data_IF_702379236827
#
_entry.id   IF_702379236827
#
_cell.length_a   1.000
_cell.length_b   1.000
_cell.length_c   1.000
_cell.angle_alpha   90.00
_cell.angle_beta   90.00
_cell.angle_gamma   90.00
#
_symmetry.space_group_name_H-M   'P 1'
#
loop_
_entity.id
_entity.type
_entity.pdbx_description
1 polymer ?
#
# COMPACT_ATOMS: atom_id res chain seq x y z
N UNK A 1 9.57 -8.00 7.77
CA UNK A 1 8.80 -7.05 7.51
C UNK A 1 7.57 -6.59 8.59
N UNK A 2 6.52 -7.84 8.74
CA UNK A 2 5.57 -7.72 9.66
C UNK A 2 6.10 -8.16 10.83
N UNK A 3 6.98 -8.89 11.36
CA UNK A 3 7.95 -8.81 12.55
C UNK A 3 8.61 -8.11 12.98
N UNK A 4 9.25 -7.27 12.01
CA UNK A 4 9.67 -5.84 11.79
C UNK A 4 8.70 -4.61 12.63
N UNK A 5 7.37 -4.68 11.81
CA UNK A 5 6.12 -3.46 12.33
C UNK A 5 6.06 -4.42 13.77
N UNK A 6 5.97 -5.67 14.10
CA UNK A 6 5.53 -5.69 15.09
C UNK A 6 6.84 -5.31 16.23
N UNK A 7 7.71 -5.35 15.92
CA UNK A 7 8.99 -4.90 17.02
C UNK A 7 8.89 -3.20 17.13
N UNK A 8 8.64 -2.33 15.91
CA UNK A 8 9.03 -1.07 15.72
C UNK A 8 7.71 -0.26 16.12
N UNK A 9 7.02 -0.82 16.00
CA UNK A 9 5.66 -0.30 15.85
C UNK A 9 4.17 -0.63 16.21
N UNK A 10 4.69 -2.00 17.03
CA UNK A 10 3.54 -2.61 17.93
C UNK A 10 2.46 -3.76 16.74
N UNK A 11 3.06 -4.22 16.01
CA UNK A 11 1.83 -4.25 14.47
C UNK A 11 0.44 -3.23 14.01
N UNK A 12 1.15 -2.01 14.50
CA UNK A 12 0.02 -1.41 14.53
C UNK A 12 -0.28 -0.54 12.35
N UNK A 13 -1.13 -0.10 11.87
CA UNK A 13 -0.99 0.05 10.90
C UNK A 13 -0.45 1.64 10.64
N UNK A 14 1.20 1.49 9.50
CA UNK A 14 1.26 2.55 9.70
C UNK A 14 0.35 4.13 8.83
N UNK A 15 -0.48 3.56 7.76
CA UNK A 15 -0.94 4.32 7.13
C UNK A 15 -1.91 5.65 8.17
N UNK A 16 -2.65 4.93 8.97
CA UNK A 16 -3.40 5.60 10.09
C UNK A 16 -4.50 6.71 9.79
N UNK A 17 -5.23 5.98 8.35
CA UNK A 17 -5.98 7.06 7.89
C UNK A 17 -7.39 7.50 8.43
N UNK A 18 -7.35 8.47 9.25
CA UNK A 18 -8.66 9.15 9.37
C UNK A 18 -10.23 8.41 9.13
N UNK A 19 -11.37 8.21 10.15
CA UNK A 19 -12.49 7.41 9.60
C UNK A 19 -12.35 5.81 8.68
N UNK A 20 -10.99 5.76 8.37
CA UNK A 20 -10.65 4.44 7.59
C UNK A 20 -9.76 3.55 8.36
N UNK A 21 -8.90 3.85 9.00
CA UNK A 21 -8.15 2.82 9.38
C UNK A 21 -9.16 2.11 10.28
N UNK A 22 -8.27 1.01 10.44
CA UNK A 22 -8.51 -0.45 11.29
C UNK A 22 -7.46 -1.09 12.14
N UNK A 23 -6.92 -0.02 12.55
CA UNK A 23 -5.83 -0.19 13.38
C UNK A 23 -4.74 -1.46 13.42
N UNK A 24 -4.96 -2.33 12.55
CA UNK A 24 -3.75 -3.50 12.67
C UNK A 24 -3.32 -3.42 11.75
N UNK A 25 -2.37 -3.82 11.26
CA UNK A 25 -1.65 -4.36 9.94
C UNK A 25 -2.00 -5.83 9.62
N UNK A 26 -2.58 -6.24 8.18
CA UNK A 26 -3.00 -7.39 7.52
C UNK A 26 -2.10 -7.05 6.33
N UNK A 27 -1.44 -6.26 5.39
CA UNK A 27 -1.27 -6.04 4.25
C UNK A 27 -0.02 -5.13 4.31
N UNK A 28 0.77 -5.30 3.03
CA UNK A 28 1.69 -4.23 2.73
C UNK A 28 1.54 -3.23 1.49
N UNK A 29 1.58 -1.96 2.00
CA UNK A 29 1.39 -1.04 0.70
C UNK A 29 3.00 -0.43 0.38
N UNK A 30 2.27 -0.85 -1.15
CA UNK A 30 3.77 0.16 -1.92
C UNK A 30 3.23 1.43 -1.94
N UNK A 31 4.27 2.27 -1.60
CA UNK A 31 4.35 3.73 -1.07
C UNK A 31 5.08 4.44 -2.90
N UNK A 32 5.79 3.37 -3.73
CA UNK A 32 5.54 3.80 -5.58
C UNK A 32 5.05 2.83 -5.91
N UNK A 33 4.87 3.12 -7.45
CA UNK A 33 4.24 2.14 -7.80
C UNK A 33 5.09 1.18 -8.06
N UNK A 34 4.80 0.07 -7.55
CA UNK A 34 5.58 -1.45 -7.71
C UNK A 34 6.21 -1.53 -9.33
N UNK A 35 5.68 -1.41 -10.72
CA UNK A 35 6.34 -1.40 -11.63
C UNK A 35 7.93 -0.81 -11.83
N UNK A 36 8.13 -0.01 -10.83
CA UNK A 36 9.13 1.15 -10.34
C UNK A 36 10.10 0.72 -9.59
N UNK A 37 9.45 0.18 -8.17
CA UNK A 37 10.28 -0.62 -7.27
C UNK A 37 10.55 -1.99 -6.96
N UNK A 38 9.45 -2.83 -7.65
CA UNK A 38 9.20 -4.29 -7.71
C UNK A 38 8.45 -4.01 -5.85
N UNK A 39 9.03 -5.01 -5.44
CA UNK A 39 8.53 -5.18 -3.97
C UNK A 39 9.79 -5.48 -2.97
N UNK A 40 10.82 -4.40 -3.55
CA UNK A 40 11.70 -3.88 -2.42
C UNK A 40 11.00 -3.19 -0.89
N UNK A 41 11.84 -4.06 0.28
CA UNK A 41 11.02 -3.66 1.64
C UNK A 41 10.77 -1.75 1.61
N UNK A 42 12.55 -1.35 1.24
CA UNK A 42 12.45 0.16 1.55
C UNK A 42 11.22 0.77 1.05
N UNK A 43 10.03 0.32 0.00
CA UNK A 43 9.26 1.07 -0.87
C UNK A 43 8.07 0.24 -0.56
N UNK A 44 7.85 -0.40 0.66
CA UNK A 44 6.69 -1.19 1.31
C UNK A 44 6.28 -0.36 2.72
N UNK A 45 5.02 -0.40 2.81
CA UNK A 45 4.51 0.02 4.56
C UNK A 45 3.84 -0.68 5.20
N UNK A 46 3.68 -1.14 6.22
CA UNK A 46 2.71 -1.50 6.96
C UNK A 46 1.24 -1.24 6.88
N UNK A 47 0.26 -1.81 6.20
CA UNK A 47 -0.61 -1.34 6.48
C UNK A 47 -2.62 -2.14 6.80
N UNK A 48 -3.10 -1.89 7.17
CA UNK A 48 -4.77 -1.78 7.37
C UNK A 48 -4.89 -2.23 6.17
N UNK A 49 -5.85 -3.74 5.81
CA UNK A 49 -6.72 -3.80 4.25
C UNK A 49 -7.58 -2.47 4.20
N UNK A 50 -8.13 -1.76 4.98
CA UNK A 50 -8.69 -1.02 4.63
C UNK A 50 -8.23 0.41 4.09
N UNK A 51 -7.15 0.54 4.89
CA UNK A 51 -6.18 2.09 4.24
C UNK A 51 -5.55 2.21 3.06
N UNK A 52 -5.22 0.44 3.05
CA UNK A 52 -4.43 -0.24 1.73
C UNK A 52 -5.18 0.14 0.03
N UNK A 53 -6.70 -0.17 0.66
CA UNK A 53 -7.23 -0.06 -0.66
C UNK A 53 -7.76 1.07 -1.02
N UNK A 54 -8.13 2.14 0.20
CA UNK A 54 -8.15 4.16 0.05
C UNK A 54 -7.63 4.10 -0.52
N UNK A 55 -6.04 3.98 -0.32
CA UNK A 55 -4.84 4.75 -1.08
C UNK A 55 -4.24 4.25 -2.16
N UNK A 56 -4.79 2.85 -2.74
CA UNK A 56 -4.70 2.32 -4.10
C UNK A 56 -6.00 2.26 -4.79
N UNK A 57 -7.06 2.94 -4.25
CA UNK A 57 -7.75 3.63 -5.11
C UNK A 57 -8.02 4.11 -6.28
N UNK A 58 -8.21 2.85 -7.80
CA UNK A 58 -8.24 3.75 -8.80
C UNK A 58 -9.35 4.83 -9.33
N UNK A 59 -10.40 4.99 -8.52
CA UNK A 59 -11.31 5.78 -8.78
C UNK A 59 -10.86 7.06 -8.39
N UNK A 60 -9.77 7.22 -7.29
CA UNK A 60 -8.90 8.69 -7.55
C UNK A 60 -8.04 8.84 -8.45
N UNK A 61 -7.24 8.67 -9.49
CA UNK A 61 -6.68 8.42 -10.68
C UNK A 61 -6.65 7.30 -11.12
N UNK A 62 -7.90 7.65 -12.69
CA UNK A 62 -7.44 6.36 -13.72
C UNK A 62 -6.86 6.88 -14.71
N UNK A 63 -5.40 7.08 -14.82
CA UNK A 63 -4.70 6.82 -16.00
C UNK A 63 -5.26 7.07 -17.65
N UNK A 64 -5.76 7.41 -18.28
CA UNK A 64 -5.97 7.17 -19.64
C UNK A 64 -5.12 5.46 -19.87
N UNK A 65 -5.91 4.81 -20.97
CA UNK A 65 -5.29 3.39 -20.93
C UNK A 65 -4.99 4.12 -22.44
N UNK A 66 -3.03 3.23 -22.49
CA UNK A 66 -1.93 3.96 -23.36
C UNK A 66 -1.86 2.30 -23.45
N UNK A 67 -2.24 2.39 -25.45
CA UNK A 67 -1.87 1.47 -26.31
C UNK A 67 -0.59 0.47 -26.01
N UNK A 68 -0.72 -0.48 -25.47
CA UNK A 68 0.57 -0.97 -25.65
C UNK A 68 0.91 -2.23 -26.31
N UNK A 69 1.16 -2.05 -27.97
CA UNK A 69 1.35 -3.07 -29.11
C UNK A 69 0.19 -3.35 -29.59
N UNK A 70 0.09 -4.05 -30.21
CA UNK A 70 -0.26 -5.01 -31.44
C UNK A 70 -0.13 -5.84 -31.34
N UNK A 71 -0.64 -7.23 -31.62
CA UNK A 71 -0.65 -8.42 -31.64
C UNK A 71 0.47 -8.79 -32.56
#
# INVERSE_FOLDING_TARGET
MLADNAATNAGRCTLRIKDVCAGWVTEFHHVLGRAVTGDDPRHLVAACGPCNRHVGDPARYDPQPRTMTRW
#
